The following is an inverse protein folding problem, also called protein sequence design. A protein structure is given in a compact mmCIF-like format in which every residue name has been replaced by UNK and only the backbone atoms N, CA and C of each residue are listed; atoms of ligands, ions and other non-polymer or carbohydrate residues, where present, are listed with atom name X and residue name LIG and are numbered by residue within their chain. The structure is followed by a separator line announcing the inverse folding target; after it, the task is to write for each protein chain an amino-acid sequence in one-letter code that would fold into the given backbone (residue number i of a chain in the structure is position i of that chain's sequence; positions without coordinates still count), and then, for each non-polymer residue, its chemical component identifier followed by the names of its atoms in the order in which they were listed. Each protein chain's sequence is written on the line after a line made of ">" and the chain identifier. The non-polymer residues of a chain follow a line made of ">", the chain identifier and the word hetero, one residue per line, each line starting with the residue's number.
data_IF_999400591350
#
_entry.id   IF_999400591350
#
_cell.length_a   1.000
_cell.length_b   1.000
_cell.length_c   1.000
_cell.angle_alpha   90.00
_cell.angle_beta   90.00
_cell.angle_gamma   90.00
#
_symmetry.space_group_name_H-M   'P 1'
#
loop_
_entity.id
_entity.type
_entity.pdbx_description
1 polymer ?
#
# COMPACT_ATOMS: atom_id res chain seq x y z
N UNK A 1 1.86 39.76 -2.33
CA UNK A 1 2.73 38.52 -2.74
C UNK A 1 2.09 37.34 -1.43
N UNK A 2 0.78 36.86 -1.98
CA UNK A 2 0.00 36.09 -0.68
C UNK A 2 0.83 34.58 -0.97
N UNK A 3 1.86 34.09 0.35
CA UNK A 3 2.02 32.22 0.39
C UNK A 3 1.17 31.98 0.60
N UNK A 4 1.08 30.90 -0.25
CA UNK A 4 -0.09 29.78 -0.60
C UNK A 4 0.05 29.28 0.94
N UNK A 5 -0.94 29.00 1.65
CA UNK A 5 -1.09 28.45 3.13
C UNK A 5 -0.61 26.86 2.98
N UNK A 6 1.10 26.72 3.17
CA UNK A 6 1.61 25.36 3.37
C UNK A 6 1.12 24.42 4.14
N UNK A 7 0.91 23.37 3.66
CA UNK A 7 0.58 22.25 4.77
C UNK A 7 1.31 22.24 5.97
N UNK A 8 0.97 21.94 7.17
CA UNK A 8 1.81 22.27 8.42
C UNK A 8 2.69 20.82 8.44
N UNK A 9 4.24 21.41 9.01
CA UNK A 9 4.93 20.61 9.23
C UNK A 9 4.67 19.33 10.02
N UNK A 10 3.83 18.97 10.76
CA UNK A 10 3.10 17.82 10.95
C UNK A 10 2.51 17.05 10.66
N UNK A 11 1.98 17.56 9.25
CA UNK A 11 1.24 16.39 8.08
C UNK A 11 1.95 15.76 7.48
N UNK A 12 1.91 14.51 8.00
CA UNK A 12 2.60 13.19 6.88
C UNK A 12 1.53 12.95 6.25
N UNK A 13 2.13 12.83 4.96
CA UNK A 13 1.22 12.22 3.88
C UNK A 13 1.94 10.88 2.91
N UNK A 14 1.13 9.65 2.48
CA UNK A 14 1.69 8.45 1.95
C UNK A 14 1.19 8.78 1.03
N UNK A 15 1.67 8.23 -0.46
CA UNK A 15 1.30 7.80 -1.82
C UNK A 15 1.09 6.28 -1.41
N UNK A 16 -0.20 5.65 -1.47
CA UNK A 16 -0.28 3.82 -2.22
C UNK A 16 0.35 4.27 -2.94
N UNK A 17 1.00 3.04 -3.35
CA UNK A 17 1.39 2.74 -4.86
C UNK A 17 0.49 1.34 -5.30
N UNK A 18 -0.36 1.30 -6.05
CA UNK A 18 -1.24 -0.04 -6.53
C UNK A 18 -1.45 -0.33 -7.61
N UNK A 19 -0.05 0.04 -8.53
CA UNK A 19 -0.36 -0.31 -9.73
C UNK A 19 1.68 0.38 -10.30
N UNK A 20 2.13 0.34 -11.24
CA UNK A 20 3.50 0.88 -11.20
C UNK A 20 3.38 1.01 -12.75
N UNK A 21 3.93 2.08 -13.57
CA UNK A 21 4.25 2.74 -14.78
C UNK A 21 4.62 4.05 -14.80
N UNK A 22 4.71 4.19 -16.04
CA UNK A 22 5.95 5.90 -16.09
C UNK A 22 5.23 6.86 -15.58
N UNK A 23 3.52 7.30 -15.24
CA UNK A 23 2.77 7.99 -15.07
C UNK A 23 2.88 7.77 -13.73
N UNK A 24 3.08 7.06 -12.99
CA UNK A 24 2.81 6.41 -11.22
C UNK A 24 4.33 7.00 -10.73
N UNK A 25 5.76 6.69 -11.59
CA UNK A 25 6.97 7.48 -11.41
C UNK A 25 7.16 8.76 -11.26
N UNK A 26 6.31 9.74 -12.33
CA UNK A 26 6.54 10.97 -12.22
C UNK A 26 5.59 11.27 -11.04
N UNK A 27 4.15 10.83 -11.25
CA UNK A 27 3.56 11.22 -10.11
C UNK A 27 4.00 11.37 -8.58
N UNK A 28 4.99 9.73 -8.64
CA UNK A 28 6.01 9.94 -7.38
C UNK A 28 6.71 10.98 -7.23
N UNK A 29 7.34 11.77 -7.95
CA UNK A 29 8.58 13.08 -8.34
C UNK A 29 7.86 14.06 -8.12
N UNK A 30 6.33 14.03 -8.39
CA UNK A 30 5.84 15.24 -8.08
C UNK A 30 5.62 15.17 -6.48
N UNK A 31 5.06 13.72 -6.09
CA UNK A 31 4.54 13.78 -4.69
C UNK A 31 5.55 13.91 -3.85
N UNK A 32 6.91 13.42 -3.92
CA UNK A 32 7.86 14.18 -2.88
C UNK A 32 8.30 15.59 -3.35
N UNK A 33 8.06 16.56 -4.07
CA UNK A 33 7.94 17.67 -4.13
C UNK A 33 6.09 18.25 -3.73
N UNK A 34 5.56 17.90 -3.75
CA UNK A 34 3.73 17.93 -3.82
C UNK A 34 3.02 17.56 -2.76
N UNK A 35 3.38 16.92 -1.82
CA UNK A 35 2.40 16.15 -0.90
C UNK A 35 0.98 15.47 -1.28
N UNK A 36 0.76 14.07 -1.49
CA UNK A 36 -0.62 13.31 -1.13
C UNK A 36 -1.13 12.27 -2.77
N UNK A 37 -1.63 11.28 -2.21
CA UNK A 37 -3.13 11.01 -2.99
C UNK A 37 -3.53 9.36 -2.41
N UNK A 38 -5.01 8.95 -2.88
CA UNK A 38 -5.48 7.99 -2.15
C UNK A 38 -6.02 6.79 -2.60
N UNK A 39 -6.14 5.36 -3.00
CA UNK A 39 -6.47 4.22 -3.43
C UNK A 39 -6.17 3.17 -3.58
N UNK A 40 -7.31 1.89 -3.33
CA UNK A 40 -6.36 0.48 -3.16
C UNK A 40 -5.56 -0.40 -3.41
N UNK A 41 -4.49 -1.51 -2.96
CA UNK A 41 -3.80 -1.52 -2.96
C UNK A 41 -3.27 -3.26 -3.05
N UNK A 42 -3.00 -3.79 -3.91
CA UNK A 42 -1.94 -4.81 -4.10
C UNK A 42 -1.36 -4.75 -5.33
N UNK A 43 0.47 -4.89 -5.19
CA UNK A 43 0.68 -5.22 -6.45
C UNK A 43 1.89 -6.20 -6.41
N UNK A 44 2.52 -6.90 -7.48
CA UNK A 44 3.40 -7.84 -7.79
C UNK A 44 4.62 -7.34 -7.27
N UNK A 45 5.46 -8.42 -6.99
CA UNK A 45 7.12 -7.79 -6.54
C UNK A 45 7.65 -7.45 -7.18
N UNK A 46 7.37 -8.05 -8.88
CA UNK A 46 8.11 -7.54 -9.75
C UNK A 46 7.98 -5.27 -9.64
N UNK A 47 6.95 -5.12 -9.34
CA UNK A 47 6.21 -3.72 -9.86
C UNK A 47 6.64 -3.07 -8.00
N UNK A 48 6.83 -4.04 -7.09
CA UNK A 48 7.52 -3.49 -5.66
C UNK A 48 8.79 -3.15 -5.92
N UNK A 49 9.30 -3.91 -6.33
CA UNK A 49 11.01 -4.05 -6.76
C UNK A 49 11.66 -2.70 -7.46
N UNK A 50 10.52 -2.31 -8.45
CA UNK A 50 10.30 -1.01 -8.94
C UNK A 50 10.33 0.11 -7.92
N UNK A 51 9.47 0.11 -7.25
CA UNK A 51 9.22 1.27 -6.52
C UNK A 51 10.34 1.57 -5.38
N UNK A 52 10.48 0.44 -4.94
CA UNK A 52 11.72 0.70 -3.93
C UNK A 52 12.82 1.04 -4.86
N UNK A 53 13.69 0.56 -5.87
CA UNK A 53 14.67 1.39 -6.45
C UNK A 53 14.13 2.75 -6.46
N UNK A 54 12.72 3.02 -6.91
CA UNK A 54 12.24 5.19 -6.72
C UNK A 54 13.04 5.53 -5.68
N UNK A 55 12.09 4.86 -4.68
CA UNK A 55 12.04 5.00 -3.66
C UNK A 55 13.34 5.95 -2.53
N UNK A 56 14.23 4.57 -2.88
CA UNK A 56 15.92 5.45 -2.66
C UNK A 56 16.40 5.92 -3.55
N UNK A 57 16.20 5.82 -5.04
CA UNK A 57 16.73 7.95 -5.57
C UNK A 57 16.04 8.73 -5.42
N UNK A 58 14.77 8.64 -4.63
CA UNK A 58 14.08 9.98 -4.20
C UNK A 58 14.95 10.52 -2.50
N UNK A 59 15.64 9.31 -1.61
CA UNK A 59 15.79 9.20 -0.30
C UNK A 59 14.42 9.68 0.51
N UNK A 60 13.39 8.18 0.02
CA UNK A 60 13.01 8.59 0.70
C UNK A 60 12.10 6.61 1.35
N UNK A 61 11.22 6.94 2.51
CA UNK A 61 11.07 5.68 3.14
C UNK A 61 10.31 4.80 2.58
N UNK A 62 10.43 3.77 2.17
CA UNK A 62 9.07 2.77 1.41
C UNK A 62 8.54 2.25 2.61
N UNK A 63 7.04 2.16 2.70
CA UNK A 63 6.73 1.56 3.72
C UNK A 63 5.55 0.56 2.93
N UNK A 64 5.34 -0.45 3.51
CA UNK A 64 4.72 -1.83 2.95
C UNK A 64 3.67 -2.64 4.04
N UNK A 65 2.04 -2.49 3.54
CA UNK A 65 1.06 -3.36 4.02
C UNK A 65 1.72 -5.00 3.45
N UNK A 66 2.32 -5.45 4.50
CA UNK A 66 2.50 -7.28 4.14
C UNK A 66 1.71 -8.17 4.69
N UNK A 67 0.56 -8.53 3.39
CA UNK A 67 -0.10 -9.42 3.73
C UNK A 67 0.41 -9.98 2.56
N UNK A 68 -0.20 -11.75 2.45
CA UNK A 68 -0.58 -12.57 1.37
C UNK A 68 -1.70 -11.80 0.94
N UNK A 69 -2.02 -11.23 -0.27
CA UNK A 69 -3.30 -10.87 -0.56
C UNK A 69 -3.77 -11.77 -0.99
N UNK A 70 -3.33 -12.94 -2.26
CA UNK A 70 -4.25 -13.85 -2.88
C UNK A 70 -4.72 -14.65 -1.91
N UNK A 71 -3.93 -15.00 -1.01
CA UNK A 71 -4.33 -16.02 0.34
C UNK A 71 -5.07 -15.51 1.11
N UNK A 72 -5.23 -14.27 1.22
CA UNK A 72 -5.99 -13.47 1.94
C UNK A 72 -7.78 -13.59 1.41
N UNK A 73 -7.85 -13.46 0.21
CA UNK A 73 -9.08 -13.52 -1.03
C UNK A 73 -9.40 -14.95 -0.75
N UNK A 74 -8.65 -15.92 -0.42
CA UNK A 74 -9.07 -17.06 -1.00
C UNK A 74 -9.65 -17.33 0.64
N UNK A 75 -9.03 -17.28 1.53
CA UNK A 75 -9.27 -17.14 2.90
C UNK A 75 -10.75 -16.24 3.38
N UNK A 76 -11.27 -15.10 2.63
CA UNK A 76 -12.55 -14.41 2.65
C UNK A 76 -13.72 -15.12 2.24
N UNK A 77 -13.02 -15.63 0.69
CA UNK A 77 -14.18 -16.33 0.19
C UNK A 77 -14.54 -17.66 0.57
N UNK A 78 -13.45 -18.27 1.35
CA UNK A 78 -13.99 -19.39 2.65
C UNK A 78 -14.98 -18.89 3.48
N UNK A 79 -14.56 -18.01 3.91
CA UNK A 79 -15.71 -17.37 5.38
C UNK A 79 -17.15 -17.55 4.61
N UNK A 80 -17.27 -17.15 3.66
CA UNK A 80 -18.32 -16.94 3.23
C UNK A 80 -19.08 -17.84 2.84
N UNK A 81 -18.21 -18.75 2.36
CA UNK A 81 -18.81 -20.02 2.04
C UNK A 81 -19.46 -21.23 2.93
N UNK A 82 -18.33 -21.27 4.29
CA UNK A 82 -19.01 -21.07 5.60
C UNK A 82 -20.39 -20.94 6.05
N UNK A 83 -20.80 -19.90 5.92
CA UNK A 83 -21.48 -18.85 6.39
C UNK A 83 -21.25 -17.76 7.82
N UNK A 84 -19.95 -17.57 7.62
CA UNK A 84 -19.28 -17.02 8.72
C UNK A 84 -19.46 -15.34 8.15
N UNK A 85 -20.14 -14.59 7.99
CA UNK A 85 -20.71 -13.60 7.39
C UNK A 85 -20.75 -11.95 8.64
N UNK A 86 -20.41 -12.76 10.13
CA UNK A 86 -19.69 -11.50 11.37
C UNK A 86 -18.33 -10.93 11.15
N UNK A 87 -17.81 -10.05 12.03
CA UNK A 87 -17.17 -9.42 12.11
C UNK A 87 -15.55 -10.35 12.47
N UNK A 88 -16.05 -11.53 12.89
CA UNK A 88 -14.64 -12.69 13.17
C UNK A 88 -14.47 -12.88 11.85
N UNK A 89 -15.25 -13.16 10.95
CA UNK A 89 -14.80 -14.13 9.62
C UNK A 89 -13.54 -12.69 9.29
N UNK A 90 -13.74 -11.45 9.50
CA UNK A 90 -12.28 -11.02 9.12
C UNK A 90 -10.74 -11.23 9.87
N UNK A 91 -11.01 -11.96 10.98
CA UNK A 91 -9.52 -11.98 11.45
C UNK A 91 -9.70 -13.77 11.10
N UNK A 92 -10.71 -14.67 11.27
CA UNK A 92 -10.47 -16.16 10.10
C UNK A 92 -9.87 -16.10 8.92
N UNK A 93 -10.35 -14.73 8.23
CA UNK A 93 -9.82 -15.03 6.85
C UNK A 93 -7.94 -14.63 6.70
N UNK A 94 -7.55 -14.18 7.12
CA UNK A 94 -6.26 -13.60 7.50
C UNK A 94 -5.47 -14.20 8.57
N UNK A 95 -4.85 -15.17 8.81
CA UNK A 95 -4.26 -16.13 9.73
C UNK A 95 -2.85 -14.87 9.77
N UNK A 96 -2.01 -15.21 11.00
CA UNK A 96 -0.78 -14.38 11.18
C UNK A 96 0.38 -14.71 10.30
N UNK A 97 0.25 -15.86 9.67
CA UNK A 97 1.48 -16.49 9.01
C UNK A 97 1.37 -15.80 7.31
N UNK A 98 0.18 -15.18 6.85
CA UNK A 98 0.38 -14.48 5.74
C UNK A 98 1.14 -13.22 5.90
N UNK A 99 1.15 -12.93 6.86
CA UNK A 99 1.30 -11.42 7.41
C UNK A 99 3.01 -11.99 7.29
N UNK A 100 3.57 -13.16 8.21
CA UNK A 100 4.74 -13.59 8.49
C UNK A 100 5.91 -13.90 6.89
N UNK A 101 4.68 -14.66 5.83
CA UNK A 101 5.65 -14.97 4.72
C UNK A 101 5.59 -14.22 3.69
N UNK A 102 4.67 -12.91 4.24
CA UNK A 102 4.49 -11.30 3.00
C UNK A 102 6.18 -10.22 3.70
N UNK A 103 6.19 -10.84 4.85
CA UNK A 103 7.75 -9.53 5.76
C UNK A 103 8.34 -10.50 5.49
N UNK A 104 9.05 -11.87 5.07
CA UNK A 104 10.23 -12.66 5.26
C UNK A 104 10.98 -12.17 3.93
#
# INVERSE_FOLDING_TARGET
>A
MKRSPGIPAWTMAYMPVTKWDETVSKEMEIMVQKKAFKGSFMISDKLLLQGFKKCKSLGTLAMVHAENGDAVYEGQKRMIELGITGPEGHALSRPPVLEGEATA
#
